data_IF_557223357321
#
_entry.id   IF_557223357321
#
_cell.length_a   1.000
_cell.length_b   1.000
_cell.length_c   1.000
_cell.angle_alpha   90.00
_cell.angle_beta   90.00
_cell.angle_gamma   90.00
#
_symmetry.space_group_name_H-M   'P 1'
#
loop_
_entity.id
_entity.type
_entity.pdbx_description
1 polymer ?
#
# COMPACT_ATOMS: atom_id res chain seq x y z
N UNK A 1 50.94 41.46 12.37
CA UNK A 1 50.69 41.65 11.00
C UNK A 1 51.40 41.30 10.10
N UNK A 2 50.90 40.24 9.11
CA UNK A 2 49.85 39.50 9.04
C UNK A 2 50.20 37.94 8.61
N UNK A 3 49.71 36.65 9.20
CA UNK A 3 48.35 35.93 8.37
C UNK A 3 48.60 35.44 7.06
N UNK A 4 48.93 34.62 6.70
CA UNK A 4 47.90 33.77 6.51
C UNK A 4 48.19 32.13 5.95
N UNK A 5 48.25 30.89 6.81
CA UNK A 5 47.87 29.77 6.48
C UNK A 5 48.92 28.75 6.19
N UNK A 6 49.20 27.70 7.16
CA UNK A 6 49.84 26.60 6.72
C UNK A 6 48.90 25.61 5.91
N UNK A 7 48.87 24.68 5.27
CA UNK A 7 49.00 23.04 4.69
C UNK A 7 49.75 22.25 4.00
N UNK A 8 50.58 20.90 4.29
CA UNK A 8 51.62 20.70 3.62
C UNK A 8 50.57 19.24 3.27
N UNK A 9 50.76 18.31 1.94
CA UNK A 9 52.12 17.66 1.63
C UNK A 9 51.62 16.47 0.56
N UNK A 10 52.07 16.11 -0.56
CA UNK A 10 53.57 16.36 -1.44
C UNK A 10 53.26 16.57 -2.57
N UNK A 11 54.38 17.13 -3.53
CA UNK A 11 54.60 16.53 -4.77
C UNK A 11 54.07 15.39 -5.22
N UNK A 12 53.90 15.76 -6.86
CA UNK A 12 54.09 15.00 -8.11
C UNK A 12 54.62 15.52 -9.07
N UNK A 13 56.14 15.73 -9.32
CA UNK A 13 56.76 15.84 -10.96
C UNK A 13 58.15 15.19 -11.29
N UNK A 14 57.95 15.01 -13.15
CA UNK A 14 58.83 14.20 -13.37
C UNK A 14 59.47 13.35 -13.67
N UNK A 15 59.12 12.58 -14.74
CA UNK A 15 59.39 11.88 -15.77
C UNK A 15 61.32 12.18 -16.12
N UNK A 16 61.86 10.78 -16.62
CA UNK A 16 63.13 10.48 -17.19
C UNK A 16 64.24 10.61 -16.35
N UNK A 17 65.38 9.94 -16.98
CA UNK A 17 65.74 8.79 -17.74
C UNK A 17 66.08 7.58 -17.79
N UNK A 18 65.69 6.62 -18.63
CA UNK A 18 66.43 5.21 -19.16
C UNK A 18 67.91 4.31 -18.53
N UNK A 19 67.73 3.48 -18.77
CA UNK A 19 68.78 2.40 -18.07
C UNK A 19 68.49 0.96 -18.24
N UNK A 20 68.00 0.07 -19.38
CA UNK A 20 67.44 -1.14 -19.17
C UNK A 20 68.89 -2.13 -18.88
N UNK A 21 69.01 -3.08 -17.72
CA UNK A 21 69.83 -4.88 -17.73
C UNK A 21 68.99 -5.56 -16.54
N UNK A 22 69.24 -6.54 -17.17
CA UNK A 22 68.41 -7.94 -16.21
C UNK A 22 69.02 -8.36 -15.04
N UNK A 23 67.98 -9.12 -14.83
CA UNK A 23 68.50 -10.42 -13.74
C UNK A 23 69.25 -9.94 -12.11
N UNK A 24 67.69 -10.10 -11.29
CA UNK A 24 67.24 -11.57 -10.41
C UNK A 24 66.91 -11.79 -9.73
N UNK A 25 66.52 -12.47 -9.59
CA UNK A 25 65.24 -13.65 -9.21
C UNK A 25 65.08 -13.30 -7.58
N UNK A 26 64.23 -12.63 -7.02
CA UNK A 26 63.31 -12.76 -5.57
C UNK A 26 61.94 -12.88 -5.19
N UNK A 27 61.65 -14.25 -5.04
CA UNK A 27 60.40 -14.53 -5.16
C UNK A 27 59.58 -13.91 -4.14
N UNK A 28 58.46 -12.93 -4.56
CA UNK A 28 57.12 -12.52 -4.50
C UNK A 28 55.86 -13.28 -4.78
N UNK A 29 55.11 -14.58 -3.83
CA UNK A 29 53.92 -14.83 -4.06
C UNK A 29 52.96 -14.07 -3.72
N UNK A 30 52.35 -13.07 -4.78
CA UNK A 30 50.96 -12.28 -4.45
C UNK A 30 50.00 -12.89 -4.07
N UNK A 31 49.20 -12.76 -2.67
CA UNK A 31 47.92 -13.58 -2.09
C UNK A 31 46.91 -13.45 -3.16
N UNK A 32 46.88 -14.57 -3.38
CA UNK A 32 45.80 -14.81 -4.62
C UNK A 32 44.41 -14.49 -4.08
N UNK A 33 43.84 -13.36 -5.05
CA UNK A 33 42.57 -12.38 -5.30
C UNK A 33 42.08 -13.74 -4.73
N UNK A 34 40.92 -14.10 -4.32
CA UNK A 34 39.61 -14.70 -4.16
C UNK A 34 38.80 -14.01 -5.35
N UNK A 35 38.94 -14.74 -6.53
CA UNK A 35 37.34 -14.24 -7.39
C UNK A 35 36.22 -14.96 -6.70
N UNK A 36 35.31 -13.97 -6.07
CA UNK A 36 33.78 -14.05 -5.79
C UNK A 36 33.24 -13.75 -6.75
N UNK A 37 32.16 -14.74 -7.31
CA UNK A 37 32.24 -14.77 -8.91
C UNK A 37 30.69 -14.11 -8.28
N UNK A 38 30.27 -12.85 -8.12
CA UNK A 38 29.09 -12.07 -8.35
C UNK A 38 28.60 -12.47 -9.42
N UNK A 39 27.35 -12.78 -9.07
CA UNK A 39 26.29 -12.83 -10.09
C UNK A 39 26.26 -12.06 -11.53
N UNK A 40 26.51 -11.72 -12.46
CA UNK A 40 26.28 -10.57 -13.62
C UNK A 40 24.85 -9.77 -13.40
N UNK A 41 25.47 -8.38 -12.39
CA UNK A 41 24.59 -7.16 -12.78
C UNK A 41 23.62 -7.30 -13.80
N UNK A 42 22.15 -7.48 -13.22
CA UNK A 42 21.42 -7.39 -14.58
C UNK A 42 21.17 -6.14 -14.84
N UNK A 43 21.49 -5.21 -15.28
CA UNK A 43 21.45 -3.86 -16.16
C UNK A 43 20.15 -3.49 -16.58
N UNK A 44 19.67 -5.23 -17.69
CA UNK A 44 18.66 -4.79 -17.88
C UNK A 44 17.21 -4.71 -17.35
N UNK A 45 17.56 -5.37 -16.51
CA UNK A 45 16.20 -5.53 -15.31
C UNK A 45 16.18 -4.16 -14.50
N UNK A 46 17.17 -3.84 -14.03
CA UNK A 46 17.25 -2.39 -13.26
C UNK A 46 16.65 -1.46 -14.03
N UNK A 47 16.96 -0.98 -15.46
CA UNK A 47 16.32 0.05 -16.01
C UNK A 47 15.14 -0.65 -16.80
N UNK A 48 14.93 -1.56 -17.11
CA UNK A 48 13.26 -1.73 -16.72
C UNK A 48 12.73 -1.56 -15.98
N UNK A 49 12.50 -1.72 -14.53
CA UNK A 49 12.25 -1.65 -13.22
C UNK A 49 11.87 -0.01 -13.30
N UNK A 50 12.88 0.71 -13.50
CA UNK A 50 12.87 2.67 -13.42
C UNK A 50 12.08 2.90 -14.11
N UNK A 51 11.97 2.34 -15.39
CA UNK A 51 11.31 2.92 -16.75
C UNK A 51 9.63 3.07 -16.48
N UNK A 52 9.64 1.43 -15.78
CA UNK A 52 8.18 0.79 -15.41
C UNK A 52 7.69 1.67 -14.21
N UNK A 53 8.40 2.41 -13.07
CA UNK A 53 8.17 3.01 -12.11
C UNK A 53 7.21 4.35 -12.73
N UNK A 54 8.16 5.39 -13.21
CA UNK A 54 8.44 6.40 -14.28
C UNK A 54 6.68 6.37 -14.78
N UNK A 55 6.64 5.36 -15.62
CA UNK A 55 5.77 5.10 -16.44
C UNK A 55 4.26 5.11 -15.74
N UNK A 56 4.77 4.23 -14.52
CA UNK A 56 3.16 4.06 -13.83
C UNK A 56 3.00 5.18 -12.93
N UNK A 57 3.70 6.24 -12.29
CA UNK A 57 3.72 7.28 -11.86
C UNK A 57 3.07 8.46 -12.58
N UNK A 58 3.22 8.70 -13.86
CA UNK A 58 2.92 9.19 -14.76
C UNK A 58 1.52 9.12 -14.78
N UNK A 59 1.22 7.56 -15.22
CA UNK A 59 -0.30 6.99 -15.38
C UNK A 59 -1.36 7.60 -14.30
N UNK A 60 -0.83 7.49 -13.10
CA UNK A 60 -1.21 7.40 -11.80
C UNK A 60 -1.82 9.57 -11.58
N UNK A 61 -1.11 10.39 -12.45
CA UNK A 61 -1.65 11.68 -12.36
C UNK A 61 -1.92 11.92 -14.10
N UNK A 62 -2.51 11.05 -14.79
CA UNK A 62 -3.14 11.01 -15.88
C UNK A 62 -2.41 11.58 -16.91
N UNK A 63 -1.41 11.73 -17.14
CA UNK A 63 -0.08 11.94 -17.87
C UNK A 63 -0.28 11.06 -18.97
N UNK A 64 -0.80 10.41 -19.05
CA UNK A 64 -0.74 8.81 -20.15
C UNK A 64 -0.02 9.00 -21.30
N UNK A 65 0.14 9.64 -21.95
CA UNK A 65 1.36 10.14 -22.63
C UNK A 65 2.50 9.71 -22.50
N UNK A 66 2.68 9.75 -21.59
CA UNK A 66 4.34 10.85 -20.97
C UNK A 66 4.71 8.84 -20.23
N UNK A 67 3.68 8.45 -19.71
CA UNK A 67 3.22 6.81 -19.05
C UNK A 67 3.93 5.86 -20.65
N UNK A 68 3.07 5.81 -21.86
CA UNK A 68 3.43 4.99 -22.80
C UNK A 68 4.69 5.34 -23.12
N UNK A 69 5.62 6.57 -22.68
CA UNK A 69 6.81 6.70 -23.29
C UNK A 69 7.63 5.92 -22.76
N UNK A 70 7.21 6.02 -21.83
CA UNK A 70 8.49 5.22 -20.23
C UNK A 70 8.14 3.97 -20.38
N UNK A 71 6.77 3.31 -20.65
CA UNK A 71 6.63 1.79 -20.66
C UNK A 71 7.28 1.22 -22.58
N UNK A 72 7.27 2.33 -22.63
CA UNK A 72 8.09 1.63 -24.13
C UNK A 72 9.50 1.70 -23.68
N UNK A 73 10.06 2.51 -23.02
CA UNK A 73 11.69 2.07 -22.90
C UNK A 73 11.18 0.70 -21.87
N UNK A 74 10.83 0.53 -20.84
CA UNK A 74 10.51 -0.48 -19.52
C UNK A 74 10.66 -1.82 -20.15
N UNK A 75 9.50 -1.65 -21.66
CA UNK A 75 9.73 -3.35 -22.42
C UNK A 75 10.67 -3.29 -23.06
N UNK A 76 11.54 -2.50 -24.19
CA UNK A 76 12.86 -2.24 -25.11
C UNK A 76 13.84 -2.91 -23.81
N UNK A 77 14.11 -2.72 -22.71
CA UNK A 77 15.36 -3.62 -21.63
C UNK A 77 14.53 -4.76 -21.77
N UNK A 78 13.19 -4.91 -20.94
CA UNK A 78 12.64 -6.52 -20.58
C UNK A 78 11.22 -6.05 -20.74
N UNK A 79 10.92 -7.36 -21.47
CA UNK A 79 9.15 -7.38 -21.69
C UNK A 79 8.87 -8.04 -20.25
N UNK A 80 7.37 -7.98 -20.15
CA UNK A 80 7.14 -8.08 -18.73
C UNK A 80 5.42 -8.19 -19.33
N UNK A 81 4.71 -9.14 -19.08
CA UNK A 81 2.89 -8.75 -18.89
C UNK A 81 2.49 -7.49 -18.36
N UNK A 82 2.95 -7.15 -17.01
CA UNK A 82 2.06 -6.09 -16.09
C UNK A 82 2.63 -4.94 -16.69
N UNK A 83 4.31 -4.76 -17.95
CA UNK A 83 4.06 -3.45 -18.70
C UNK A 83 3.53 -3.64 -19.60
N UNK A 84 2.89 -4.44 -20.83
CA UNK A 84 1.96 -4.24 -21.17
C UNK A 84 0.80 -3.93 -21.08
N UNK A 85 0.47 -4.71 -19.77
CA UNK A 85 -1.07 -4.31 -19.54
C UNK A 85 -1.16 -3.14 -18.83
N UNK A 86 0.02 -2.36 -18.18
CA UNK A 86 -0.31 -0.68 -17.74
C UNK A 86 -0.42 0.24 -18.61
N UNK A 87 0.74 -0.23 -19.74
CA UNK A 87 0.82 0.64 -21.31
C UNK A 87 -0.60 0.46 -22.08
N UNK A 88 -0.99 -0.79 -22.17
CA UNK A 88 -2.54 -0.83 -22.62
C UNK A 88 -3.55 -0.09 -22.08
N UNK A 89 -3.57 0.08 -20.50
CA UNK A 89 -4.72 0.77 -19.91
C UNK A 89 -4.38 2.54 -20.26
N UNK A 90 -2.96 2.78 -20.54
CA UNK A 90 -2.79 4.08 -20.74
C UNK A 90 -3.01 4.33 -21.96
N UNK A 91 -2.98 3.66 -23.17
CA UNK A 91 -3.11 3.86 -24.03
C UNK A 91 -4.98 3.95 -24.69
N UNK A 92 -5.57 3.01 -23.33
CA UNK A 92 -7.18 2.78 -23.54
C UNK A 92 -7.56 3.92 -22.54
N UNK A 93 -6.82 5.33 -22.20
CA UNK A 93 -7.22 6.38 -21.34
C UNK A 93 -6.74 7.87 -22.49
N UNK A 94 -5.90 7.33 -23.58
CA UNK A 94 -5.75 8.71 -24.69
C UNK A 94 -6.62 7.72 -26.00
N UNK A 95 -7.73 6.68 -25.80
CA UNK A 95 -8.64 6.48 -26.67
C UNK A 95 -7.83 5.57 -27.73
N UNK A 96 -6.79 5.10 -27.39
CA UNK A 96 -6.02 3.92 -28.40
C UNK A 96 -6.34 2.82 -27.64
N UNK A 97 -7.40 2.37 -28.55
CA UNK A 97 -8.57 1.20 -27.70
C UNK A 97 -7.60 -0.12 -28.88
N UNK A 98 -7.15 0.44 -29.88
CA UNK A 98 -6.28 -0.61 -31.30
C UNK A 98 -5.23 -1.01 -30.20
N UNK A 99 -3.97 -0.02 -29.91
CA UNK A 99 -2.89 -0.45 -29.33
C UNK A 99 -3.01 -0.89 -27.51
N UNK A 100 -4.47 -0.63 -27.10
CA UNK A 100 -4.26 -1.34 -25.74
C UNK A 100 -4.68 -2.52 -26.04
N UNK A 101 -5.74 -3.01 -26.87
CA UNK A 101 -5.59 -4.22 -27.29
C UNK A 101 -5.20 -5.36 -28.00
N UNK A 102 -3.74 -4.57 -28.38
CA UNK A 102 -2.70 -5.54 -28.38
C UNK A 102 -2.34 -5.57 -27.55
N UNK A 103 -1.56 -5.26 -26.86
CA UNK A 103 -1.23 -5.02 -25.61
C UNK A 103 -1.61 -5.81 -24.37
N UNK A 104 -3.15 -5.70 -24.19
CA UNK A 104 -3.47 -6.36 -23.18
C UNK A 104 -3.01 -8.02 -23.85
N UNK A 105 -3.61 -8.14 -25.04
CA UNK A 105 -3.31 -9.62 -25.87
C UNK A 105 -1.97 -10.19 -25.68
N UNK A 106 -1.01 -9.13 -25.55
CA UNK A 106 0.55 -9.28 -25.49
C UNK A 106 0.54 -9.90 -23.88
N UNK A 107 0.34 -9.41 -23.01
CA UNK A 107 -0.07 -9.63 -21.62
C UNK A 107 -0.25 -11.33 -21.37
N UNK A 108 -1.99 -11.15 -21.95
CA UNK A 108 -2.35 -12.66 -21.68
C UNK A 108 -1.61 -13.31 -21.94
N UNK A 109 -0.59 -13.74 -23.26
CA UNK A 109 0.08 -13.96 -24.28
C UNK A 109 1.32 -14.30 -23.20
N UNK A 110 1.84 -13.46 -22.53
CA UNK A 110 3.12 -13.93 -21.31
C UNK A 110 2.66 -14.74 -19.94
N UNK A 111 1.14 -14.40 -19.58
CA UNK A 111 0.73 -14.54 -18.58
C UNK A 111 -0.75 -14.94 -18.44
N UNK A 112 -1.27 -15.94 -19.08
CA UNK A 112 -2.65 -16.14 -20.05
C UNK A 112 -3.83 -16.51 -18.42
N UNK A 113 -3.00 -16.98 -17.31
CA UNK A 113 -3.83 -17.25 -15.98
C UNK A 113 -4.30 -16.20 -14.74
N UNK A 114 -4.11 -14.81 -15.76
CA UNK A 114 -3.86 -13.49 -14.68
C UNK A 114 -5.24 -13.00 -15.18
N UNK A 115 -6.40 -12.91 -14.16
CA UNK A 115 -7.98 -12.80 -14.45
C UNK A 115 -7.85 -11.12 -14.40
N UNK A 116 -7.17 -10.63 -14.20
CA UNK A 116 -7.05 -8.93 -15.01
C UNK A 116 -7.04 -8.36 -16.52
N UNK A 117 -5.75 -9.20 -16.55
CA UNK A 117 -5.68 -9.11 -18.03
C UNK A 117 -6.89 -9.35 -19.23
N UNK A 118 -7.44 -10.19 -18.62
CA UNK A 118 -8.63 -10.36 -19.52
C UNK A 118 -10.02 -9.89 -19.42
N UNK A 119 -10.24 -9.09 -18.09
CA UNK A 119 -11.03 -8.28 -17.73
C UNK A 119 -11.12 -6.62 -18.54
N UNK A 120 -9.48 -6.52 -18.08
CA UNK A 120 -9.11 -4.83 -18.79
C UNK A 120 -9.19 -5.30 -20.55
N UNK A 121 -9.00 -6.37 -21.27
CA UNK A 121 -9.18 -6.28 -22.70
C UNK A 121 -10.28 -5.95 -22.70
N UNK A 122 -11.05 -6.89 -22.32
CA UNK A 122 -12.89 -7.23 -22.60
C UNK A 122 -13.63 -5.66 -22.45
N UNK A 123 -13.35 -5.29 -21.20
CA UNK A 123 -13.49 -3.41 -21.02
C UNK A 123 -12.94 -2.91 -21.94
N UNK A 124 -12.08 -3.26 -22.83
CA UNK A 124 -11.19 -2.09 -24.00
C UNK A 124 -12.16 -2.22 -24.98
N UNK A 125 -12.31 -3.91 -25.15
CA UNK A 125 -13.40 -4.34 -26.47
C UNK A 125 -14.74 -3.31 -26.27
N UNK A 126 -15.46 -3.46 -24.88
CA UNK A 126 -16.53 -2.52 -25.18
C UNK A 126 -16.77 -1.41 -25.54
N UNK A 127 -15.63 -0.87 -24.87
CA UNK A 127 -15.50 0.72 -24.97
C UNK A 127 -15.06 1.04 -26.32
N UNK A 128 -14.52 0.02 -27.32
CA UNK A 128 -14.53 0.27 -28.65
C UNK A 128 -15.23 -0.30 -29.00
N UNK A 129 -16.78 0.08 -28.91
CA UNK A 129 -17.85 -0.45 -29.52
C UNK A 129 -17.96 -1.83 -30.06
N UNK A 130 -16.91 -2.91 -29.19
CA UNK A 130 -16.91 -4.41 -29.91
C UNK A 130 -17.50 -5.81 -28.42
N UNK A 131 -18.77 -5.49 -28.40
CA UNK A 131 -19.26 -6.09 -27.15
C UNK A 131 -18.84 -7.71 -27.66
N UNK A 132 -19.57 -7.93 -28.83
CA UNK A 132 -19.05 -9.51 -29.22
C UNK A 132 -17.48 -9.57 -29.22
N UNK A 133 -16.74 -9.23 -28.89
CA UNK A 133 -15.08 -9.45 -28.41
C UNK A 133 -15.23 -9.61 -27.11
N UNK A 134 -16.25 -9.09 -26.22
CA UNK A 134 -15.59 -8.46 -24.51
C UNK A 134 -16.44 -9.41 -24.13
N UNK A 135 -17.51 -10.11 -24.00
CA UNK A 135 -17.46 -10.84 -23.70
C UNK A 135 -16.71 -12.77 -23.50
N UNK A 136 -16.34 -12.92 -24.76
CA UNK A 136 -15.26 -13.66 -24.39
C UNK A 136 -14.46 -13.72 -23.13
N UNK A 137 -13.77 -12.61 -23.14
CA UNK A 137 -12.66 -11.97 -22.42
C UNK A 137 -13.21 -12.07 -20.55
N UNK A 138 -14.79 -11.64 -20.50
CA UNK A 138 -15.02 -11.72 -19.15
C UNK A 138 -15.44 -12.96 -19.04
N UNK A 139 -16.02 -13.89 -19.70
CA UNK A 139 -15.52 -15.51 -19.21
C UNK A 139 -15.02 -15.68 -19.47
N UNK A 140 -13.43 -15.60 -19.85
CA UNK A 140 -12.39 -16.19 -19.28
C UNK A 140 -11.48 -15.49 -18.03
N UNK A 141 -11.73 -14.30 -17.40
CA UNK A 141 -11.76 -13.32 -16.68
C UNK A 141 -12.39 -13.93 -15.31
N UNK A 142 -13.56 -14.73 -15.53
CA UNK A 142 -14.04 -14.92 -14.73
C UNK A 142 -14.19 -16.41 -14.32
N UNK A 143 -13.42 -17.84 -15.81
CA UNK A 143 -13.41 -18.91 -15.09
C UNK A 143 -11.89 -18.77 -13.84
N UNK A 144 -11.31 -17.62 -14.14
CA UNK A 144 -9.97 -17.33 -13.43
C UNK A 144 -10.50 -16.68 -12.09
N UNK A 145 -11.57 -16.47 -11.85
CA UNK A 145 -11.57 -15.82 -10.50
C UNK A 145 -12.14 -14.61 -10.26
N UNK A 146 -12.52 -13.68 -11.22
CA UNK A 146 -12.54 -12.13 -11.68
C UNK A 146 -14.27 -12.39 -11.29
N UNK A 147 -15.14 -12.06 -10.15
CA UNK A 147 -16.21 -11.85 -9.78
C UNK A 147 -16.73 -10.89 -10.78
N UNK A 148 -15.79 -9.73 -10.74
CA UNK A 148 -16.31 -8.74 -12.15
C UNK A 148 -16.48 -9.02 -12.99
N UNK A 149 -15.50 -9.75 -13.52
CA UNK A 149 -15.80 -10.44 -15.00
C UNK A 149 -17.18 -11.26 -14.74
N UNK A 150 -17.76 -11.67 -13.74
CA UNK A 150 -19.22 -12.14 -14.06
C UNK A 150 -20.00 -11.51 -14.11
N UNK A 151 -19.77 -10.25 -12.84
CA UNK A 151 -21.12 -9.47 -13.21
C UNK A 151 -21.32 -8.74 -14.51
N UNK A 152 -19.88 -8.80 -15.43
CA UNK A 152 -19.99 -8.11 -16.36
C UNK A 152 -20.61 -9.01 -17.36
N UNK A 153 -20.76 -10.29 -17.38
CA UNK A 153 -21.51 -11.27 -18.36
C UNK A 153 -22.74 -11.52 -17.97
N UNK A 154 -23.28 -11.12 -16.62
CA UNK A 154 -24.55 -11.11 -16.41
C UNK A 154 -25.29 -9.65 -16.71
N UNK A 155 -24.52 -8.53 -16.71
CA UNK A 155 -25.03 -7.24 -16.95
C UNK A 155 -24.96 -6.98 -18.72
N UNK A 156 -23.77 -7.62 -19.95
CA UNK A 156 -23.87 -7.26 -20.81
C UNK A 156 -23.81 -8.59 -21.81
N UNK A 157 -23.69 -9.56 -21.31
CA UNK A 157 -23.41 -10.55 -22.10
C UNK A 157 -24.64 -12.15 -22.10
N UNK A 158 -26.14 -11.43 -21.28
CA UNK A 158 -26.57 -12.09 -21.51
C UNK A 158 -27.00 -12.72 -23.03
N UNK A 159 -27.13 -14.32 -23.43
CA UNK A 159 -27.61 -14.79 -24.71
C UNK A 159 -28.97 -13.96 -24.97
N UNK A 160 -29.11 -13.47 -26.09
CA UNK A 160 -30.80 -12.99 -26.64
C UNK A 160 -31.76 -14.83 -26.93
N UNK A 161 -32.28 -14.74 -25.10
CA UNK A 161 -32.89 -15.94 -24.98
C UNK A 161 -34.30 -14.95 -25.37
N UNK A 162 -35.59 -15.94 -26.10
CA UNK A 162 -36.43 -16.02 -26.44
C UNK A 162 -37.59 -16.16 -25.06
N UNK A 163 -38.39 -15.33 -25.20
CA UNK A 163 -39.54 -15.12 -23.76
C UNK A 163 -39.87 -16.44 -23.60
N UNK A 164 -39.85 -16.96 -21.88
CA UNK A 164 -40.51 -17.67 -21.62
C UNK A 164 -41.06 -16.86 -20.39
N UNK A 165 -42.35 -16.94 -19.90
CA UNK A 165 -43.01 -16.30 -18.30
C UNK A 165 -43.33 -16.88 -17.14
N UNK A 166 -43.66 -16.64 -16.10
CA UNK A 166 -44.00 -16.92 -14.82
C UNK A 166 -42.52 -17.34 -13.67
N UNK A 167 -42.94 -17.20 -12.45
CA UNK A 167 -44.01 -16.67 -12.02
C UNK A 167 -43.46 -16.02 -10.48
N UNK A 168 -44.40 -14.85 -9.93
CA UNK A 168 -44.57 -14.67 -8.34
C UNK A 168 -44.53 -15.42 -7.02
N UNK A 169 -43.81 -15.07 -6.62
CA UNK A 169 -44.38 -14.92 -4.97
C UNK A 169 -43.95 -14.39 -4.09
N UNK A 170 -44.53 -13.46 -3.02
CA UNK A 170 -43.75 -12.95 -2.51
C UNK A 170 -43.94 -13.28 -0.93
N UNK A 171 -43.05 -13.30 0.23
CA UNK A 171 -42.74 -13.53 1.53
C UNK A 171 -42.45 -12.35 2.32
N UNK A 172 -43.32 -11.68 3.25
CA UNK A 172 -42.80 -10.84 4.28
C UNK A 172 -42.31 -11.46 5.54
N UNK A 173 -41.54 -11.02 6.44
CA UNK A 173 -41.08 -11.40 7.46
C UNK A 173 -40.39 -10.57 8.47
N UNK A 174 -41.44 -9.94 9.04
CA UNK A 174 -41.02 -9.23 10.57
C UNK A 174 -40.25 -9.86 11.26
N UNK A 175 -39.09 -9.26 11.66
CA UNK A 175 -38.08 -9.71 12.93
C UNK A 175 -37.70 -8.48 13.58
N UNK A 176 -38.01 -8.97 15.09
CA UNK A 176 -38.41 -7.95 16.27
C UNK A 176 -36.63 -7.81 17.16
N UNK A 177 -36.77 -6.52 18.01
CA UNK A 177 -35.70 -6.37 18.59
C UNK A 177 -35.97 -7.17 19.82
N UNK A 178 -34.22 -7.76 20.20
CA UNK A 178 -33.78 -7.40 21.73
C UNK A 178 -31.89 -7.72 21.81
N UNK A 179 -31.50 -6.71 23.01
CA UNK A 179 -30.81 -7.82 23.54
C UNK A 179 -29.35 -7.70 22.73
N UNK A 180 -28.52 -7.17 23.60
CA UNK A 180 -26.75 -7.67 22.94
C UNK A 180 -25.98 -8.66 23.26
N UNK A 181 -26.04 -9.71 22.80
CA UNK A 181 -24.80 -10.58 22.63
C UNK A 181 -23.70 -9.89 21.46
N UNK A 182 -22.34 -9.71 22.29
CA UNK A 182 -21.48 -9.60 21.55
C UNK A 182 -20.85 -10.60 20.59
N UNK A 183 -21.78 -10.79 19.65
CA UNK A 183 -21.39 -12.04 18.76
C UNK A 183 -20.07 -11.15 17.86
N UNK A 184 -18.62 -11.96 17.68
CA UNK A 184 -18.40 -11.49 16.56
C UNK A 184 -18.55 -11.58 15.73
N UNK A 185 -18.69 -10.99 14.52
CA UNK A 185 -19.27 -11.59 12.94
C UNK A 185 -17.70 -12.43 12.55
N UNK A 186 -18.69 -14.14 12.05
CA UNK A 186 -17.60 -14.62 11.95
C UNK A 186 -16.85 -14.08 10.41
N UNK A 187 -17.34 -12.90 9.44
CA UNK A 187 -16.44 -12.79 8.63
C UNK A 187 -15.68 -11.98 9.23
N UNK A 188 -15.22 -11.41 10.40
CA UNK A 188 -14.00 -10.37 10.97
C UNK A 188 -13.02 -11.76 11.52
N UNK A 189 -13.50 -13.08 11.67
CA UNK A 189 -12.52 -14.11 12.41
C UNK A 189 -11.97 -14.73 10.97
N UNK A 190 -12.80 -14.97 10.08
CA UNK A 190 -12.38 -15.45 8.24
C UNK A 190 -11.41 -14.61 7.60
N UNK A 191 -11.19 -13.24 8.10
CA UNK A 191 -10.17 -12.10 7.18
C UNK A 191 -9.13 -12.18 9.17
N UNK A 192 -9.25 -12.43 10.25
CA UNK A 192 -8.10 -12.32 11.15
C UNK A 192 -8.04 -11.33 11.82
N UNK A 193 -9.68 -10.60 11.67
CA UNK A 193 -9.40 -8.97 12.47
C UNK A 193 -9.69 -9.30 13.64
N UNK A 194 -8.39 -9.53 14.58
CA UNK A 194 -8.70 -9.52 15.90
C UNK A 194 -8.79 -8.09 16.64
N UNK A 195 -7.84 -7.08 15.41
CA UNK A 195 -8.36 -5.58 16.61
C UNK A 195 -7.60 -4.82 15.00
N UNK A 196 -8.22 -3.25 15.46
CA UNK A 196 -8.00 -2.59 14.04
C UNK A 196 -7.01 -1.19 15.10
N UNK A 197 -6.20 -0.97 13.93
CA UNK A 197 -4.86 -0.16 14.68
C UNK A 197 -4.87 1.54 14.66
N UNK A 198 -4.45 2.77 15.94
CA UNK A 198 -4.45 3.87 15.27
C UNK A 198 -2.75 3.98 15.97
N UNK A 199 -2.34 4.88 14.61
CA UNK A 199 -0.88 5.30 15.34
C UNK A 199 -1.07 6.61 15.61
N UNK A 200 -0.64 7.04 17.01
CA UNK A 200 -0.12 8.60 17.42
C UNK A 200 1.11 8.86 18.10
N UNK A 201 1.64 10.24 18.11
CA UNK A 201 2.24 10.53 19.22
C UNK A 201 1.53 10.25 20.46
N UNK A 202 2.64 10.08 21.50
CA UNK A 202 2.31 9.45 22.95
C UNK A 202 1.74 10.47 23.59
N UNK A 203 2.29 11.62 23.81
CA UNK A 203 1.86 13.09 23.76
C UNK A 203 0.15 13.54 23.77
N UNK A 204 -0.41 12.68 22.89
CA UNK A 204 -1.45 13.14 22.63
C UNK A 204 -2.56 11.97 23.19
N UNK A 205 -2.25 11.29 23.93
CA UNK A 205 -3.12 10.31 24.91
C UNK A 205 -3.60 10.73 26.32
N UNK A 206 -3.25 11.88 26.69
CA UNK A 206 -3.77 12.60 28.00
C UNK A 206 -5.53 13.13 27.37
N UNK A 207 -5.06 13.46 25.75
CA UNK A 207 -7.19 14.05 25.41
C UNK A 207 -7.60 12.75 25.12
N UNK A 208 -7.11 11.65 24.24
CA UNK A 208 -7.76 10.32 24.15
C UNK A 208 -8.05 9.78 24.56
N UNK A 209 -7.54 9.26 25.74
CA UNK A 209 -7.95 9.09 27.58
C UNK A 209 -9.04 9.58 27.75
N UNK A 210 -9.16 10.98 27.44
CA UNK A 210 -10.46 11.41 28.28
C UNK A 210 -11.41 11.94 27.31
N UNK A 211 -11.35 11.71 25.96
CA UNK A 211 -12.68 12.05 24.84
C UNK A 211 -12.86 11.19 24.01
N UNK A 212 -11.72 10.02 23.98
CA UNK A 212 -11.74 9.34 22.66
C UNK A 212 -10.63 9.37 21.72
N UNK A 213 -10.80 8.74 20.60
CA UNK A 213 -10.23 9.28 19.24
C UNK A 213 -11.02 10.08 18.47
N UNK A 214 -10.55 11.50 18.22
CA UNK A 214 -11.17 12.46 17.34
C UNK A 214 -10.97 12.08 16.16
N UNK A 215 -12.22 12.67 15.12
CA UNK A 215 -11.29 12.94 13.99
C UNK A 215 -10.39 14.29 13.77
N UNK A 216 -9.52 14.27 12.38
CA UNK A 216 -8.75 15.23 12.18
C UNK A 216 -8.96 16.58 12.51
N UNK A 217 -10.64 16.49 11.93
CA UNK A 217 -11.22 18.30 11.66
C UNK A 217 -11.13 18.45 13.63
N UNK A 218 -11.77 17.70 14.27
CA UNK A 218 -12.78 17.53 15.41
C UNK A 218 -11.10 17.67 16.77
N UNK A 219 -9.90 16.43 16.32
CA UNK A 219 -8.81 16.82 17.09
C UNK A 219 -7.85 18.38 16.86
N UNK A 220 -7.63 18.81 15.93
CA UNK A 220 -7.26 20.43 15.19
C UNK A 220 -8.13 21.28 16.09
N UNK A 221 -8.91 20.75 16.68
CA UNK A 221 -9.43 22.15 17.45
C UNK A 221 -8.34 22.50 18.78
N UNK A 222 -7.58 22.33 19.33
CA UNK A 222 -6.40 22.63 19.95
C UNK A 222 -6.25 21.10 21.48
N UNK A 223 -6.58 19.87 20.72
CA UNK A 223 -6.90 18.57 21.14
C UNK A 223 -5.65 17.88 20.46
N UNK A 224 -4.72 17.55 19.62
CA UNK A 224 -3.99 17.29 19.38
C UNK A 224 -2.51 17.89 19.44
N UNK A 225 -1.63 17.35 20.28
CA UNK A 225 -0.35 17.94 21.07
C UNK A 225 0.56 18.17 19.52
N UNK A 226 0.36 16.49 19.00
CA UNK A 226 1.47 16.83 18.36
C UNK A 226 0.68 15.78 16.76
N UNK A 227 0.59 16.28 15.74
CA UNK A 227 0.25 15.66 14.69
C UNK A 227 1.38 14.50 14.02
N UNK A 228 1.12 13.36 13.82
CA UNK A 228 2.18 12.59 12.90
C UNK A 228 1.51 12.37 11.54
N UNK A 229 0.37 12.83 11.01
CA UNK A 229 0.24 12.74 9.81
C UNK A 229 1.28 13.34 8.91
N UNK A 230 0.92 12.87 7.52
CA UNK A 230 1.99 13.09 6.75
C UNK A 230 0.75 14.19 5.43
N UNK A 231 1.83 15.10 5.64
CA UNK A 231 1.26 16.68 4.97
C UNK A 231 0.94 16.50 3.48
N UNK A 232 1.47 15.60 2.46
CA UNK A 232 0.87 15.44 1.34
C UNK A 232 -0.08 14.77 1.03
N UNK A 233 -0.36 13.61 1.91
CA UNK A 233 -1.33 12.49 2.30
C UNK A 233 -2.43 13.72 2.65
N UNK A 234 -2.58 14.52 3.70
CA UNK A 234 -3.70 15.11 4.71
C UNK A 234 -4.13 16.30 3.70
N UNK A 235 -3.37 16.81 2.91
CA UNK A 235 -3.87 17.86 1.98
C UNK A 235 -4.58 17.08 1.45
N UNK A 236 -4.59 15.84 0.62
CA UNK A 236 -5.52 15.10 -0.10
C UNK A 236 -6.63 14.81 0.56
N UNK A 237 -6.95 14.37 1.62
CA UNK A 237 -8.15 14.15 2.33
C UNK A 237 -9.05 14.95 2.59
N UNK A 238 -9.00 16.42 2.08
CA UNK A 238 -9.87 17.29 1.94
C UNK A 238 -10.94 17.06 1.03
N UNK A 239 -10.90 16.31 0.45
CA UNK A 239 -11.93 14.86 -0.34
C UNK A 239 -13.11 14.10 0.43
N UNK A 240 -14.35 14.42 -0.43
CA UNK A 240 -15.13 13.53 -0.04
C UNK A 240 -15.33 11.78 -0.65
N UNK A 241 -15.69 11.31 0.81
CA UNK A 241 -15.71 10.10 0.29
C UNK A 241 -17.55 9.19 -0.42
N UNK A 242 -17.65 8.42 -1.29
CA UNK A 242 -18.70 8.76 -1.76
C UNK A 242 -20.09 8.03 -1.44
N UNK A 243 -19.66 7.42 -0.36
CA UNK A 243 -20.74 6.62 0.16
C UNK A 243 -21.86 7.60 1.29
N UNK A 244 -20.71 8.31 2.41
CA UNK A 244 -22.36 9.10 3.24
C UNK A 244 -21.73 10.64 2.49
N UNK A 245 -21.04 10.72 1.36
CA UNK A 245 -20.91 12.20 0.84
C UNK A 245 -19.99 13.03 2.47
N UNK A 246 -19.45 12.37 2.99
CA UNK A 246 -18.44 14.00 4.12
C UNK A 246 -17.05 13.72 4.22
N UNK A 247 -16.14 14.70 4.62
CA UNK A 247 -14.97 14.70 4.41
C UNK A 247 -13.69 13.61 4.64
N UNK A 248 -13.34 13.44 4.30
CA UNK A 248 -12.29 12.00 4.76
C UNK A 248 -11.63 12.88 6.42
N UNK A 249 -11.82 13.86 6.34
CA UNK A 249 -11.15 14.42 7.79
C UNK A 249 -12.25 14.50 8.91
N UNK A 250 -13.59 14.35 8.96
CA UNK A 250 -14.53 13.81 9.61
C UNK A 250 -14.21 12.74 10.21
N UNK A 251 -13.61 11.56 9.61
CA UNK A 251 -13.56 10.91 10.57
C UNK A 251 -12.10 10.22 11.06
N UNK A 252 -12.11 8.98 12.37
CA UNK A 252 -11.16 8.98 12.99
C UNK A 252 -10.65 7.77 11.86
N UNK A 253 -9.25 7.19 11.56
CA UNK A 253 -8.56 6.69 10.71
C UNK A 253 -8.03 5.33 11.69
N UNK A 254 -8.66 4.31 11.31
CA UNK A 254 -7.54 3.37 11.68
C UNK A 254 -7.11 1.97 10.64
N UNK A 255 -6.14 1.41 10.72
CA UNK A 255 -5.83 0.32 9.96
C UNK A 255 -5.67 -1.33 10.23
N UNK A 256 -5.83 -1.82 9.00
CA UNK A 256 -5.68 -3.92 9.41
C UNK A 256 -4.44 -4.07 9.75
N UNK A 257 -3.95 -3.23 9.76
CA UNK A 257 -2.44 -3.68 10.09
C UNK A 257 -1.20 -1.91 10.14
N UNK A 258 -0.38 -2.23 11.42
CA UNK A 258 -0.19 -0.95 11.67
C UNK A 258 1.38 -0.77 11.33
N UNK A 259 1.93 -2.24 10.71
CA UNK A 259 3.06 -2.00 10.64
C UNK A 259 3.46 -1.81 8.52
N UNK A 260 2.79 -0.20 8.61
CA UNK A 260 2.19 -0.12 7.17
C UNK A 260 3.47 1.53 6.52
N UNK A 261 3.27 1.79 5.14
CA UNK A 261 3.95 2.93 4.78
C UNK A 261 4.13 4.22 5.41
N UNK A 262 2.58 4.28 6.25
CA UNK A 262 2.53 5.90 7.27
C UNK A 262 3.67 5.91 8.50
N UNK A 263 3.32 4.61 9.01
CA UNK A 263 4.21 3.98 10.21
C UNK A 263 5.91 4.11 9.97
N UNK A 264 6.38 3.59 8.82
CA UNK A 264 7.42 3.60 8.07
C UNK A 264 8.18 4.88 7.64
N UNK A 265 7.54 6.09 7.12
CA UNK A 265 7.52 7.36 7.56
C UNK A 265 8.03 8.12 8.52
N UNK A 266 7.38 7.69 9.35
CA UNK A 266 7.99 8.05 10.79
C UNK A 266 8.92 7.19 11.77
N UNK A 267 9.97 6.36 10.75
CA UNK A 267 11.06 5.50 11.29
C UNK A 267 12.63 6.39 12.53
N UNK A 268 12.05 7.44 12.11
CA UNK A 268 13.22 8.55 13.38
C UNK A 268 12.38 8.11 14.69
N UNK A 269 10.86 8.41 14.84
CA UNK A 269 10.49 9.25 15.94
C UNK A 269 9.20 7.50 16.23
N UNK A 270 9.92 6.56 16.18
CA UNK A 270 9.05 5.43 16.58
C UNK A 270 8.80 5.24 18.28
N UNK A 271 9.80 5.38 19.38
CA UNK A 271 10.00 5.52 20.13
C UNK A 271 8.82 6.78 20.94
N UNK A 272 8.57 7.45 20.52
CA UNK A 272 7.22 8.17 20.40
C UNK A 272 5.66 8.11 19.71
N UNK A 273 6.41 6.92 19.31
CA UNK A 273 4.39 6.71 18.49
C UNK A 273 3.96 5.32 19.21
N UNK A 274 2.63 5.56 19.93
CA UNK A 274 2.06 4.79 20.23
C UNK A 274 1.04 3.90 19.13
N UNK A 275 0.94 2.37 19.46
CA UNK A 275 -0.60 1.74 18.45
C UNK A 275 -1.12 1.81 19.73
N UNK A 276 -2.52 1.98 19.45
CA UNK A 276 -3.58 1.97 20.00
C UNK A 276 -4.26 0.98 18.74
N UNK A 277 -4.25 -0.24 19.70
CA UNK A 277 -5.73 -1.34 19.11
C UNK A 277 -7.15 -1.06 19.82
N UNK A 278 -7.55 -1.18 18.99
CA UNK A 278 -9.46 -0.90 18.87
C UNK A 278 -10.21 -2.41 18.56
N UNK A 279 -11.39 -2.03 19.12
CA UNK A 279 -12.33 -3.41 18.99
C UNK A 279 -12.25 -3.72 17.72
N UNK A 280 -12.20 -4.24 17.02
CA UNK A 280 -12.73 -4.91 15.35
C UNK A 280 -14.15 -4.54 15.34
N UNK A 281 -14.90 -5.24 16.12
CA UNK A 281 -16.08 -5.35 16.37
C UNK A 281 -17.63 -3.74 16.07
N UNK A 282 -15.78 -3.00 15.35
CA UNK A 282 -16.57 -1.21 15.84
C UNK A 282 -16.75 -0.86 13.90
N UNK A 283 -16.84 -2.08 13.12
CA UNK A 283 -16.78 -2.62 11.98
C UNK A 283 -18.25 -2.74 11.81
N UNK A 284 -18.82 -3.06 12.72
CA UNK A 284 -20.19 -3.11 12.50
C UNK A 284 -20.80 -2.25 12.86
N UNK A 285 -20.58 -1.11 12.99
CA UNK A 285 -21.19 0.42 13.62
C UNK A 285 -21.80 0.48 11.50
N UNK A 286 -23.10 1.86 11.88
CA UNK A 286 -23.47 2.40 10.77
C UNK A 286 -22.80 2.99 10.51
N UNK A 287 -21.87 4.10 10.92
CA UNK A 287 -21.21 4.93 10.72
C UNK A 287 -20.02 4.68 10.63
N UNK A 288 -19.54 3.01 9.76
CA UNK A 288 -17.91 3.23 10.00
C UNK A 288 -17.71 2.55 7.94
N UNK A 289 -16.81 3.26 7.19
CA UNK A 289 -16.43 2.92 6.20
C UNK A 289 -15.31 1.73 6.44
N UNK A 290 -15.26 1.29 5.71
CA UNK A 290 -13.12 1.05 5.19
C UNK A 290 -12.93 0.64 3.53
N UNK A 291 -11.86 0.82 3.32
CA UNK A 291 -11.14 1.06 1.95
C UNK A 291 -10.14 -0.14 1.54
N UNK A 292 -9.82 -0.19 0.43
CA UNK A 292 -8.88 -1.17 0.13
C UNK A 292 -7.70 -0.83 -0.13
N UNK A 293 -7.42 0.75 0.21
CA UNK A 293 -6.01 1.36 0.11
C UNK A 293 -6.08 2.69 1.01
N UNK A 294 -5.29 3.78 1.31
CA UNK A 294 -4.84 4.72 1.67
C UNK A 294 -6.32 5.33 0.82
N UNK A 295 -7.13 6.18 1.82
CA UNK A 295 -8.57 6.96 1.70
C UNK A 295 -8.34 8.11 0.70
N UNK A 296 -7.11 8.72 0.90
CA UNK A 296 -6.51 10.23 0.09
C UNK A 296 -6.57 9.64 -1.32
N UNK A 297 -5.92 8.41 -1.48
CA UNK A 297 -5.71 8.17 -3.10
C UNK A 297 -7.08 8.07 -3.95
N UNK A 298 -6.50 8.78 -5.30
CA UNK A 298 -7.93 8.64 -6.55
C UNK A 298 -8.41 7.25 -6.99
N UNK A 299 -7.58 6.23 -6.41
CA UNK A 299 -7.63 5.00 -7.46
C UNK A 299 -8.42 3.91 -5.71
N UNK A 300 -8.44 4.76 -4.94
CA UNK A 300 -9.07 3.88 -3.49
C UNK A 300 -10.50 3.94 -3.57
N UNK A 301 -11.34 2.39 -3.84
CA UNK A 301 -12.27 2.33 -3.59
C UNK A 301 -12.54 2.26 -1.40
N UNK A 302 -14.25 2.13 -1.83
CA UNK A 302 -14.49 2.67 -0.20
C UNK A 302 -16.04 1.55 -0.09
N UNK A 303 -16.15 1.23 0.84
CA UNK A 303 -17.11 0.09 1.38
C UNK A 303 -18.00 0.31 2.89
N UNK A 304 -19.01 -0.04 3.05
CA UNK A 304 -19.62 0.29 4.21
C UNK A 304 -20.76 -1.26 4.62
N UNK A 305 -20.14 -2.14 3.76
CA UNK A 305 -20.51 -3.62 3.98
C UNK A 305 -19.49 -4.44 4.50
N UNK A 306 -19.55 -5.38 5.46
CA UNK A 306 -18.60 -6.33 5.68
C UNK A 306 -18.37 -7.24 4.36
N UNK A 307 -19.73 -7.62 4.03
CA UNK A 307 -19.09 -8.38 2.53
C UNK A 307 -17.86 -8.31 1.72
N UNK A 308 -17.82 -6.80 1.38
CA UNK A 308 -17.03 -6.10 0.84
C UNK A 308 -15.42 -6.52 1.38
N UNK A 309 -15.63 -7.02 2.61
CA UNK A 309 -14.14 -7.35 2.58
C UNK A 309 -13.60 -8.31 1.85
N UNK A 310 -14.18 -9.08 1.10
CA UNK A 310 -13.59 -10.01 0.05
C UNK A 310 -12.65 -9.36 -0.97
N UNK A 311 -12.89 -8.21 -1.25
CA UNK A 311 -12.06 -7.18 -2.26
C UNK A 311 -10.98 -6.60 -1.72
N UNK A 312 -10.70 -6.58 -0.38
CA UNK A 312 -9.52 -6.17 -0.29
C UNK A 312 -8.14 -7.32 -0.27
N UNK A 313 -6.97 -7.39 -0.88
CA UNK A 313 -6.02 -7.84 -0.92
C UNK A 313 -5.42 -8.05 0.11
N UNK A 314 -5.59 -9.07 1.02
CA UNK A 314 -5.06 -9.40 2.44
C UNK A 314 -3.51 -9.63 2.22
N UNK A 315 -3.11 -10.26 1.02
CA UNK A 315 -1.94 -10.70 1.19
C UNK A 315 -1.10 -9.64 1.12
N UNK A 316 -1.43 -8.63 0.77
CA UNK A 316 -0.79 -7.51 0.77
C UNK A 316 -0.73 -6.40 2.10
N UNK A 317 -1.74 -6.30 2.35
CA UNK A 317 -2.36 -5.76 3.91
C UNK A 317 -1.18 -6.79 4.99
N UNK A 318 -1.01 -8.17 4.82
CA UNK A 318 -0.70 -8.99 5.96
C UNK A 318 0.82 -8.83 5.58
N UNK A 319 1.17 -9.19 4.19
CA UNK A 319 2.93 -9.34 3.87
C UNK A 319 3.40 -8.26 4.86
N UNK A 320 5.21 -9.26 4.41
CA UNK A 320 6.38 -8.42 5.15
C UNK A 320 6.48 -6.63 4.90
N UNK A 321 6.91 -7.08 3.04
CA UNK A 321 7.30 -5.97 2.47
C UNK A 321 5.74 -5.68 1.50
N UNK A 322 5.72 -4.19 1.48
CA UNK A 322 4.60 -4.05 0.26
C UNK A 322 5.37 -3.66 -1.05
N UNK A 323 6.51 -3.81 -1.57
CA UNK A 323 6.89 -3.71 -2.89
C UNK A 323 6.73 -4.45 -3.77
N UNK A 324 7.03 -5.88 -3.19
CA UNK A 324 6.30 -7.12 -3.41
C UNK A 324 5.06 -7.48 -4.64
N UNK A 325 4.30 -5.72 -4.22
CA UNK A 325 2.82 -6.04 -4.78
C UNK A 325 2.83 -4.61 -5.34
N UNK A 326 2.08 -5.23 -6.59
CA UNK A 326 1.94 -3.40 -7.31
C UNK A 326 0.84 -2.53 -6.69
N UNK A 327 1.14 -1.61 -6.54
CA UNK A 327 0.13 -0.27 -5.56
C UNK A 327 0.38 -0.49 -3.88
N UNK A 328 1.31 -1.71 -3.91
CA UNK A 328 1.31 -2.21 -2.31
C UNK A 328 1.54 -1.11 -0.87
N UNK A 329 2.14 0.00 -1.28
CA UNK A 329 2.16 1.03 -0.65
C UNK A 329 0.78 1.75 -0.45
N UNK A 330 -0.44 1.82 -1.40
CA UNK A 330 -1.88 2.37 -0.94
C UNK A 330 -2.28 0.82 -0.79
N UNK A 331 -2.48 -0.14 -1.06
CA UNK A 331 -3.03 -1.10 -0.75
C UNK A 331 -2.94 -1.54 0.93
N UNK A 332 -1.46 -1.61 1.59
CA UNK A 332 -1.14 -1.11 2.34
C UNK A 332 -1.81 -0.52 3.77
N UNK A 333 -1.95 0.76 3.07
CA UNK A 333 -2.55 1.53 4.08
C UNK A 333 -4.01 1.62 3.85
N UNK A 334 -5.06 0.50 3.81
CA UNK A 334 -6.42 0.43 3.45
C UNK A 334 -6.70 0.80 5.22
N UNK A 335 -7.47 1.54 5.15
CA UNK A 335 -8.31 2.44 6.35
C UNK A 335 -9.68 1.50 6.70
N UNK A 336 -9.90 2.09 7.84
CA UNK A 336 -11.10 1.68 8.48
C UNK A 336 -11.53 3.17 8.95
N UNK A 337 -12.58 3.65 8.35
CA UNK A 337 -12.65 5.24 8.73
C UNK A 337 -13.81 4.95 10.13
N UNK A 338 -13.86 5.78 10.93
CA UNK A 338 -14.90 5.83 11.96
C UNK A 338 -15.67 7.17 12.30
N UNK A 339 -16.62 7.30 12.22
CA UNK A 339 -17.74 8.78 12.07
C UNK A 339 -18.25 8.51 13.20
N UNK A 340 -18.53 10.15 14.11
CA UNK A 340 -17.20 10.99 13.86
C UNK A 340 -16.26 10.75 14.80
N UNK A 341 -16.19 9.59 15.86
CA UNK A 341 -15.43 9.63 16.62
C UNK A 341 -15.32 7.58 17.24
N UNK A 342 -14.08 7.56 17.90
CA UNK A 342 -14.27 6.55 18.52
C UNK A 342 -14.26 6.59 20.20
N UNK A 343 -15.28 5.81 21.38
CA UNK A 343 -14.89 5.84 22.88
C UNK A 343 -13.81 5.40 23.22
N UNK A 344 -13.44 5.55 24.23
CA UNK A 344 -12.43 5.13 24.97
C UNK A 344 -12.80 3.59 25.73
N UNK A 345 -14.12 2.99 25.70
CA UNK A 345 -14.28 1.71 25.61
C UNK A 345 -13.90 1.12 24.91
N UNK A 346 -13.79 1.41 23.65
CA UNK A 346 -13.51 0.77 22.08
C UNK A 346 -12.23 0.54 22.54
N UNK A 347 -11.26 1.21 23.00
CA UNK A 347 -9.49 0.74 23.40
C UNK A 347 -9.44 -0.55 23.79
N UNK A 348 -8.50 -1.04 23.43
CA UNK A 348 -8.27 -2.86 24.09
C UNK A 348 -7.21 -2.64 24.60
N UNK A 349 -5.90 -2.32 23.54
CA UNK A 349 -4.47 -2.06 24.53
C UNK A 349 -3.60 -0.98 23.28
N UNK A 350 -2.89 -0.41 24.68
CA UNK A 350 -2.41 0.58 23.86
C UNK A 350 -0.55 -0.05 23.68
N UNK A 351 0.28 -0.23 22.95
CA UNK A 351 1.61 -1.18 22.07
C UNK A 351 2.14 0.09 22.20
N UNK A 352 3.89 -0.41 22.50
CA UNK A 352 4.67 0.70 22.68
C UNK A 352 5.67 -0.15 22.28
N UNK A 353 6.93 0.75 21.55
CA UNK A 353 7.80 0.41 20.65
C UNK A 353 8.78 -0.66 21.49
N UNK A 354 9.00 0.36 22.90
CA UNK A 354 10.00 0.40 23.97
C UNK A 354 9.46 0.23 25.24
N UNK A 355 10.48 -0.02 26.43
CA UNK A 355 9.75 0.01 28.31
C UNK A 355 9.52 1.55 28.65
N UNK A 356 10.01 2.52 28.03
CA UNK A 356 10.41 4.01 28.63
C UNK A 356 9.12 4.53 28.05
N UNK A 357 8.52 4.23 26.73
CA UNK A 357 7.56 4.64 26.31
C UNK A 357 6.08 3.85 26.96
N UNK A 358 6.26 2.43 27.29
CA UNK A 358 5.25 1.65 28.05
C UNK A 358 5.11 2.43 29.71
N UNK A 359 6.55 2.72 30.25
CA UNK A 359 6.54 3.40 31.19
C UNK A 359 5.72 4.36 31.49
N UNK A 360 5.64 5.62 30.37
CA UNK A 360 5.14 6.87 30.32
C UNK A 360 3.87 6.74 29.88
N UNK A 361 2.86 5.61 29.12
CA UNK A 361 1.68 5.05 29.07
C UNK A 361 0.79 4.55 29.96
N UNK A 362 1.79 3.90 30.95
CA UNK A 362 1.37 3.38 32.64
C UNK A 362 1.03 4.68 33.01
N UNK A 363 1.79 5.67 33.12
CA UNK A 363 1.36 6.91 33.95
C UNK A 363 0.14 7.54 33.63
N UNK A 364 -0.38 7.10 32.13
CA UNK A 364 -1.77 7.87 31.53
C UNK A 364 -3.01 6.93 31.98
N UNK A 365 -2.72 5.95 32.07
CA UNK A 365 -3.82 4.80 32.16
C UNK A 365 -4.53 5.04 33.44
N UNK A 366 -5.45 5.03 33.63
CA UNK A 366 -6.29 4.82 35.26
C UNK A 366 -6.01 3.21 35.86
N UNK A 367 -6.01 3.56 36.56
CA UNK A 367 -5.34 1.77 37.61
C UNK A 367 -6.72 0.82 37.37
N UNK A 368 -8.07 1.80 36.97
CA UNK A 368 -9.02 0.58 37.18
C UNK A 368 -9.50 0.57 35.48
N UNK A 369 -8.61 0.76 34.84
CA UNK A 369 -9.07 0.49 33.10
C UNK A 369 -8.65 -0.65 32.79
N UNK A 370 -9.60 -1.44 31.60
CA UNK A 370 -9.82 -2.54 31.09
C UNK A 370 -8.58 -2.68 29.72
N UNK A 371 -7.92 -1.01 29.71
CA UNK A 371 -6.71 -1.00 28.28
C UNK A 371 -5.36 -1.72 28.71
N UNK A 372 -5.00 -2.51 28.08
CA UNK A 372 -4.25 -3.35 28.55
C UNK A 372 -2.53 -2.49 28.02
N UNK A 373 -1.74 -2.68 28.04
CA UNK A 373 -0.85 -2.21 27.69
C UNK A 373 0.88 -2.79 27.52
N UNK A 374 1.75 -3.05 26.43
CA UNK A 374 2.77 -3.91 26.32
C UNK A 374 4.02 -3.35 25.47
N UNK A 375 5.07 -4.29 25.41
CA UNK A 375 5.91 -3.48 24.89
C UNK A 375 5.91 -4.35 23.42
N UNK A 376 5.63 -4.16 22.08
CA UNK A 376 5.98 -5.51 20.80
C UNK A 376 6.55 -4.71 19.58
N UNK A 377 7.71 -4.45 19.69
CA UNK A 377 8.88 -3.89 18.62
C UNK A 377 8.20 -4.45 17.63
N UNK A 378 7.93 -5.34 17.51
CA UNK A 378 7.69 -6.26 15.82
C UNK A 378 6.73 -5.59 15.02
N UNK A 379 5.95 -4.80 16.11
CA UNK A 379 5.10 -3.99 15.04
C UNK A 379 5.39 -2.31 14.49
N UNK A 380 6.85 -1.83 14.62
CA UNK A 380 7.06 -1.28 14.49
C UNK A 380 8.74 -0.98 13.56
N UNK A 381 9.14 -0.21 12.76
CA UNK A 381 10.48 -0.35 11.99
C UNK A 381 11.69 -0.30 12.54
N UNK A 382 12.55 -1.22 13.50
CA UNK A 382 13.56 -0.57 14.44
C UNK A 382 14.59 0.17 13.52
N UNK A 383 15.39 1.19 14.09
CA UNK A 383 16.63 1.93 13.47
C UNK A 383 17.60 1.06 13.99
N UNK A 384 17.88 0.15 14.54
CA UNK A 384 19.17 -0.12 15.49
C UNK A 384 18.92 -1.80 15.99
N UNK A 385 20.04 -2.22 14.67
CA UNK A 385 20.25 -3.79 14.74
C UNK A 385 21.79 -4.20 13.65
N UNK A 386 22.65 -4.38 14.59
CA UNK A 386 23.79 -5.19 13.97
C UNK A 386 24.52 -4.84 12.49
N UNK A 387 25.92 -4.12 12.17
CA UNK A 387 26.13 -3.60 10.94
C UNK A 387 25.58 -5.26 10.02
N UNK A 388 25.64 -6.00 10.36
CA UNK A 388 25.17 -7.34 9.50
C UNK A 388 23.98 -7.69 9.16
N UNK A 389 22.84 -6.38 10.09
CA UNK A 389 21.68 -6.52 9.79
C UNK A 389 21.06 -5.14 8.55
N UNK A 390 22.29 -4.23 8.40
CA UNK A 390 21.94 -3.24 7.61
C UNK A 390 21.84 -3.68 5.76
N UNK A 391 22.14 -5.01 5.63
CA UNK A 391 22.36 -5.83 4.30
C UNK A 391 21.02 -6.56 4.11
N UNK A 392 19.95 -6.44 5.31
CA UNK A 392 18.79 -7.00 5.09
C UNK A 392 17.91 -5.50 4.81
N UNK A 393 17.72 -5.20 3.51
CA UNK A 393 16.42 -4.94 2.85
C UNK A 393 16.15 -3.25 3.37
N UNK A 394 16.86 -2.21 3.69
CA UNK A 394 15.92 -0.87 3.55
C UNK A 394 14.76 -0.93 2.61
N UNK A 395 13.54 -0.81 2.83
CA UNK A 395 12.21 -0.29 2.21
C UNK A 395 12.83 0.72 1.37
N UNK A 396 13.00 0.92 0.22
CA UNK A 396 13.46 2.03 -1.09
C UNK A 396 11.87 3.25 -0.60
N UNK A 397 12.14 4.03 0.40
CA UNK A 397 12.19 5.25 0.75
C UNK A 397 13.02 6.14 -0.49
N UNK A 398 12.99 7.15 -1.27
CA UNK A 398 11.63 8.11 -0.82
C UNK A 398 10.73 8.48 -2.11
N UNK A 399 9.48 8.05 -2.16
CA UNK A 399 8.62 8.31 -2.96
C UNK A 399 7.52 8.74 -2.48
N UNK A 400 6.67 9.84 -2.81
CA UNK A 400 5.77 10.28 -1.85
C UNK A 400 4.27 9.84 -2.99
N UNK A 401 3.29 9.46 -1.82
CA UNK A 401 2.03 8.71 -1.63
C UNK A 401 1.50 9.54 -2.74
#
# INVERSE_FOLDING_TARGET
MEVIIVIGIIIFLIWLFSGNSSNKTSTYTPYSSSTTTSKPIDTASRMASYYYDIAWKAGEEGRHSEAIENYNKAISYKPSATYYNNRAFSKAKTNDYKGAIEDYSKAIQLAPNEALYWLNRGYTHSNNDNDELACPDWKKAAELGSEEAKEMLEKYCKPKTTARQTNKSTQNVNRPQSTAVVNNDARLNQYQITYLYHMTHKSNLENILRYGLLSHNEAHRGLNQIDIADNEVNTRRGKREPIFNRSIHDYVPLYFNPKNPMLFRRKNIQNDIVIIAINSNILLGENVLFTDGNAASQTTSFYNSLNNLNRLNWQCIRSEYWNDYQDGKRIRCAEVLVYPKIEVSSIKKIICNNQVTLNFVRTKIRANSSIASEVNNNLYFNSGGSFYNQIEYEPLDDLPF
#
